data_IF_145351516192
#
_entry.id   IF_145351516192
#
_cell.length_a   1.000
_cell.length_b   1.000
_cell.length_c   1.000
_cell.angle_alpha   90.00
_cell.angle_beta   90.00
_cell.angle_gamma   90.00
#
_symmetry.space_group_name_H-M   'P 1'
#
loop_
_entity.id
_entity.type
_entity.pdbx_description
1 polymer ?
#
# COMPACT_ATOMS: atom_id res chain seq x y z
N UNK A 1 0.69 12.75 -14.26
CA UNK A 1 -0.29 11.81 -13.38
C UNK A 1 -1.25 12.18 -12.69
N UNK A 2 -2.58 11.83 -12.52
CA UNK A 2 -3.30 12.43 -11.32
C UNK A 2 -3.08 11.14 -10.14
N UNK A 3 -3.67 11.84 -8.68
CA UNK A 3 -3.72 10.68 -7.80
C UNK A 3 -4.56 9.55 -7.95
N UNK A 4 -5.76 9.86 -8.57
CA UNK A 4 -6.16 8.37 -8.88
C UNK A 4 -5.83 7.65 -9.62
N UNK A 5 -5.35 8.19 -11.00
CA UNK A 5 -4.43 7.29 -11.89
C UNK A 5 -3.06 6.55 -11.03
N UNK A 6 -2.67 6.94 -9.83
CA UNK A 6 -1.41 6.79 -9.16
C UNK A 6 -1.87 5.44 -8.22
N UNK A 7 -2.36 5.70 -7.70
CA UNK A 7 -3.46 4.95 -6.85
C UNK A 7 -3.99 3.54 -7.25
N UNK A 8 -4.89 4.00 -8.55
CA UNK A 8 -5.42 2.83 -8.94
C UNK A 8 -4.09 1.58 -9.94
N UNK A 9 -2.93 2.52 -10.43
CA UNK A 9 -1.66 1.99 -11.09
C UNK A 9 -1.10 0.93 -10.11
N UNK A 10 -0.99 1.18 -8.75
CA UNK A 10 -0.16 1.20 -7.77
C UNK A 10 -0.80 -0.10 -7.21
N UNK A 11 -2.08 0.09 -6.61
CA UNK A 11 -2.80 -0.89 -6.11
C UNK A 11 -3.12 -1.86 -6.94
N UNK A 12 -2.90 -2.34 -8.30
CA UNK A 12 -3.57 -3.33 -9.40
C UNK A 12 -2.22 -3.89 -9.11
N UNK A 13 -0.92 -3.24 -8.90
CA UNK A 13 0.49 -3.96 -9.21
C UNK A 13 0.30 -4.76 -7.79
N UNK A 14 0.03 -4.17 -6.30
CA UNK A 14 0.17 -4.61 -5.27
C UNK A 14 -0.55 -5.50 -4.97
N UNK A 15 -1.99 -6.13 -5.49
CA UNK A 15 -2.95 -6.91 -6.03
C UNK A 15 -2.77 -7.95 -6.48
N UNK A 16 -1.82 -7.69 -8.07
CA UNK A 16 -0.96 -8.86 -8.70
C UNK A 16 0.08 -9.57 -7.76
N UNK A 17 0.67 -9.45 -6.79
CA UNK A 17 1.88 -9.74 -6.11
C UNK A 17 0.57 -11.03 -5.05
N UNK A 18 -0.80 -11.30 -5.02
CA UNK A 18 -1.19 -11.93 -4.67
C UNK A 18 -0.46 -12.57 -2.91
N UNK A 19 -0.24 -11.37 -2.33
CA UNK A 19 0.54 -11.41 -0.94
C UNK A 19 -0.23 -12.42 0.16
N UNK A 20 0.78 -12.99 0.69
CA UNK A 20 -0.73 -14.09 1.37
C UNK A 20 -0.74 -13.44 2.73
N UNK A 21 -2.34 -13.16 3.14
CA UNK A 21 -2.35 -12.38 4.11
C UNK A 21 -2.88 -13.48 5.44
N UNK A 22 -2.28 -12.97 6.89
CA UNK A 22 -1.16 -12.17 7.16
C UNK A 22 -0.22 -11.96 6.46
N UNK A 23 0.28 -10.58 6.20
CA UNK A 23 1.79 -10.19 6.17
C UNK A 23 2.01 -9.24 7.09
N UNK A 24 3.55 -9.17 7.03
CA UNK A 24 4.01 -8.22 8.06
C UNK A 24 4.57 -6.89 7.08
N UNK A 25 4.08 -5.81 7.49
CA UNK A 25 4.48 -4.59 6.10
C UNK A 25 5.73 -4.09 6.93
N UNK A 26 5.75 -3.72 8.46
CA UNK A 26 7.20 -2.96 8.85
C UNK A 26 7.07 -3.44 10.24
N UNK A 27 8.62 -3.13 11.06
CA UNK A 27 8.07 -3.44 12.63
C UNK A 27 7.29 -3.01 13.01
N UNK A 28 5.92 -3.54 13.36
CA UNK A 28 4.60 -2.72 13.98
C UNK A 28 3.48 -2.77 13.57
N UNK A 29 3.31 -2.76 11.82
CA UNK A 29 2.63 -2.93 10.97
C UNK A 29 2.21 -4.60 10.53
N UNK A 30 0.84 -5.31 11.10
CA UNK A 30 0.60 -5.91 10.36
C UNK A 30 -0.49 -5.78 9.69
N UNK A 31 -0.57 -6.32 8.30
CA UNK A 31 -1.43 -6.71 7.22
C UNK A 31 -2.31 -7.51 7.89
N UNK A 32 -3.62 -7.67 7.92
CA UNK A 32 -4.63 -9.16 8.20
C UNK A 32 -5.13 -9.03 6.82
N UNK A 33 -5.86 -7.37 6.18
CA UNK A 33 -6.74 -7.58 4.83
C UNK A 33 -6.20 -6.76 4.27
N UNK A 34 -6.04 -6.98 3.16
CA UNK A 34 -4.93 -6.31 1.86
C UNK A 34 -5.98 -5.35 1.43
N UNK A 35 -7.51 -5.03 1.27
CA UNK A 35 -7.82 -4.09 0.38
C UNK A 35 -8.69 -3.78 1.13
N UNK A 36 -9.06 -4.39 2.73
CA UNK A 36 -9.00 -2.93 4.12
C UNK A 36 -8.45 -1.98 4.16
N UNK A 37 -6.56 -2.62 4.30
CA UNK A 37 -5.80 -1.86 4.21
C UNK A 37 -5.40 -0.37 3.20
N UNK A 38 -5.97 -1.13 1.48
CA UNK A 38 -5.25 -0.67 0.60
C UNK A 38 -6.51 0.65 0.41
N UNK A 39 -8.27 0.36 0.60
CA UNK A 39 -9.08 1.30 0.74
C UNK A 39 -8.98 2.45 2.11
N UNK A 40 -8.29 2.14 3.38
CA UNK A 40 -7.95 3.20 4.03
C UNK A 40 -6.66 3.72 3.59
N UNK A 41 -5.63 3.76 2.72
CA UNK A 41 -4.46 4.26 1.93
C UNK A 41 -5.16 5.23 0.93
N UNK A 42 -6.19 4.64 0.16
CA UNK A 42 -6.95 5.89 -0.66
C UNK A 42 -7.75 6.73 -0.31
N UNK A 43 -8.51 6.33 0.75
CA UNK A 43 -9.25 7.40 1.66
C UNK A 43 -8.26 8.15 1.92
N UNK A 44 -7.03 7.72 2.76
CA UNK A 44 -5.83 8.70 3.34
C UNK A 44 -5.68 9.55 2.37
N UNK A 45 -5.20 9.19 1.11
CA UNK A 45 -4.31 10.06 0.20
C UNK A 45 -5.79 11.14 -0.45
N UNK A 46 -6.66 10.93 -0.69
CA UNK A 46 -7.32 11.90 -1.34
C UNK A 46 -8.53 12.63 -0.74
N UNK A 47 -8.56 12.47 0.85
CA UNK A 47 -8.90 13.09 1.52
C UNK A 47 -7.98 14.25 2.16
N UNK A 48 -6.94 13.75 2.37
CA UNK A 48 -5.89 15.13 2.58
C UNK A 48 -5.17 15.82 1.80
N UNK A 49 -4.99 17.17 2.17
CA UNK A 49 -4.20 18.18 1.41
C UNK A 49 -3.11 18.61 1.86
N UNK A 50 -2.56 17.89 3.38
CA UNK A 50 -1.13 17.76 3.52
C UNK A 50 -0.15 17.29 2.95
N UNK A 51 0.93 17.58 2.45
CA UNK A 51 1.92 17.14 1.75
C UNK A 51 2.68 15.99 2.35
N UNK A 52 2.68 16.36 4.05
CA UNK A 52 3.79 15.24 4.69
C UNK A 52 2.89 13.99 4.85
N UNK A 53 1.48 14.01 5.48
CA UNK A 53 0.59 12.69 5.36
C UNK A 53 0.32 12.32 4.11
N UNK A 54 0.59 12.69 2.63
CA UNK A 54 0.19 12.54 1.65
C UNK A 54 2.12 11.26 1.69
N UNK A 55 2.65 12.08 1.59
CA UNK A 55 4.33 11.51 1.85
C UNK A 55 4.14 10.27 2.85
N UNK A 56 3.47 10.29 3.35
CA UNK A 56 3.14 8.97 4.36
C UNK A 56 2.61 8.06 3.88
N UNK A 57 1.67 8.35 3.33
CA UNK A 57 0.59 7.61 2.32
C UNK A 57 1.26 6.30 1.50
N UNK A 58 2.31 7.68 0.50
CA UNK A 58 2.99 7.04 -0.54
C UNK A 58 4.10 5.88 0.06
N UNK A 59 4.71 5.96 0.87
CA UNK A 59 5.29 5.26 1.36
C UNK A 59 4.75 4.35 1.81
N UNK A 60 3.77 3.84 2.39
CA UNK A 60 3.08 2.76 2.96
C UNK A 60 2.99 2.08 1.25
N UNK A 61 2.19 2.62 0.53
CA UNK A 61 2.37 1.92 -0.97
C UNK A 61 3.56 1.34 -1.54
N UNK A 62 4.78 2.07 -1.51
CA UNK A 62 6.30 2.09 -1.76
C UNK A 62 6.39 0.85 -0.90
N UNK A 63 6.35 0.92 -0.13
CA UNK A 63 6.43 -0.40 1.13
C UNK A 63 5.82 -1.69 0.33
N UNK A 64 4.65 -1.66 0.37
CA UNK A 64 3.60 -2.64 -0.10
C UNK A 64 3.86 -3.55 -1.68
N UNK A 65 4.62 -2.64 -2.71
CA UNK A 65 5.51 -2.66 -3.97
C UNK A 65 7.00 -3.12 -3.21
N UNK A 66 7.30 -2.76 -2.37
CA UNK A 66 8.84 -3.49 -1.97
C UNK A 66 8.65 -4.92 -1.06
N UNK A 67 7.49 -5.08 -0.90
CA UNK A 67 7.10 -6.45 0.10
C UNK A 67 7.52 -7.49 -1.46
N UNK A 68 8.48 -8.01 -1.59
CA UNK A 68 8.64 -9.19 -2.68
C UNK A 68 8.43 -10.82 -1.56
N UNK A 69 7.72 -11.38 -2.22
CA UNK A 69 7.80 -12.95 -2.06
C UNK A 69 8.93 -13.08 -1.51
N UNK A 70 9.01 -13.66 0.01
CA UNK A 70 10.32 -14.03 0.12
C UNK A 70 10.33 -15.22 -0.73
N UNK A 71 11.23 -15.51 -1.43
CA UNK A 71 11.94 -16.18 -2.05
C UNK A 71 12.68 -17.34 -1.08
N UNK A 72 11.68 -18.82 -1.16
CA UNK A 72 12.18 -19.82 -0.25
C UNK A 72 13.30 -19.95 -1.07
N UNK A 73 14.74 -19.68 -0.31
CA UNK A 73 15.77 -19.99 -0.24
C UNK A 73 15.79 -21.75 0.37
#
# INVERSE_FOLDING_TARGET
MTKAQYIGQKFAWIRAKELKEPFQLNQGTKVTDLEKYLKSIETGLLSNQSPKIENLFINKIESLIKLNHVKKM
#
